data_IF_554843055136
#
_entry.id   IF_554843055136
#
_cell.length_a   1.000
_cell.length_b   1.000
_cell.length_c   1.000
_cell.angle_alpha   90.00
_cell.angle_beta   90.00
_cell.angle_gamma   90.00
#
_symmetry.space_group_name_H-M   'P 1'
#
loop_
_entity.id
_entity.type
_entity.pdbx_description
1 polymer ?
#
# COMPACT_ATOMS: atom_id res chain seq x y z
N UNK A 1 32.08 -24.77 45.45
CA UNK A 1 31.10 -25.32 44.54
C UNK A 1 30.99 -23.89 43.51
N UNK A 2 31.59 -24.43 42.26
CA UNK A 2 32.24 -23.66 41.58
C UNK A 2 30.79 -23.01 40.31
N UNK A 3 30.49 -22.34 40.51
CA UNK A 3 29.16 -21.95 39.66
C UNK A 3 30.27 -21.18 38.30
N UNK A 4 29.80 -21.94 37.32
CA UNK A 4 30.35 -21.59 35.79
C UNK A 4 29.50 -20.47 35.14
N UNK A 5 30.06 -19.17 34.72
CA UNK A 5 29.51 -18.29 34.57
C UNK A 5 28.83 -18.49 32.63
N UNK A 6 27.70 -18.37 32.12
CA UNK A 6 27.61 -18.93 30.76
C UNK A 6 26.99 -17.57 30.25
N UNK A 7 27.89 -16.88 29.26
CA UNK A 7 27.71 -15.42 29.02
C UNK A 7 27.18 -16.44 27.81
N UNK A 8 25.58 -16.08 27.69
CA UNK A 8 24.56 -16.64 26.56
C UNK A 8 24.73 -14.63 25.65
N UNK A 9 25.12 -14.32 24.45
CA UNK A 9 25.02 -13.40 23.92
C UNK A 9 23.55 -12.95 23.04
N UNK A 10 22.74 -12.10 24.66
CA UNK A 10 21.94 -11.26 23.66
C UNK A 10 22.49 -10.50 22.49
N UNK A 11 21.98 -10.92 21.43
CA UNK A 11 22.52 -10.12 20.52
C UNK A 11 20.70 -10.09 19.75
N UNK A 12 20.13 -9.01 20.33
CA UNK A 12 18.68 -8.66 20.22
C UNK A 12 18.92 -7.79 18.63
N UNK A 13 18.94 -9.09 17.28
CA UNK A 13 18.81 -8.65 16.16
C UNK A 13 17.42 -7.89 15.91
N UNK A 14 17.85 -6.63 15.76
CA UNK A 14 16.72 -5.46 15.66
C UNK A 14 16.32 -5.61 14.19
N UNK A 15 16.19 -6.96 13.72
CA UNK A 15 15.29 -6.89 12.42
C UNK A 15 13.88 -6.09 12.64
N UNK A 16 14.18 -4.82 11.96
CA UNK A 16 13.30 -4.20 11.23
C UNK A 16 12.26 -4.95 10.46
N UNK A 17 11.73 -5.92 10.80
CA UNK A 17 11.07 -6.62 9.64
C UNK A 17 10.18 -5.94 8.86
N UNK A 18 10.46 -5.25 7.77
CA UNK A 18 9.24 -4.65 7.34
C UNK A 18 8.82 -6.18 6.65
N UNK A 19 7.59 -6.12 7.38
CA UNK A 19 6.53 -7.22 7.06
C UNK A 19 6.33 -7.26 5.61
N UNK A 20 6.58 -7.82 4.66
CA UNK A 20 5.89 -7.90 3.46
C UNK A 20 4.39 -8.11 3.58
N UNK A 21 3.68 -6.71 3.52
CA UNK A 21 2.28 -6.55 3.45
C UNK A 21 1.72 -6.93 2.30
N UNK A 22 0.69 -7.95 3.14
CA UNK A 22 -0.13 -8.28 1.68
C UNK A 22 -1.31 -7.37 0.78
N UNK A 23 -0.94 -6.89 -0.09
CA UNK A 23 -1.60 -5.54 -0.98
C UNK A 23 -2.20 -6.18 -1.98
N UNK A 24 -3.50 -6.44 -1.33
CA UNK A 24 -4.89 -6.69 -2.18
C UNK A 24 -5.83 -5.51 -2.80
N UNK A 25 -6.47 -5.56 -3.61
CA UNK A 25 -7.54 -4.28 -3.78
C UNK A 25 -8.88 -5.21 -3.16
N UNK A 26 -9.36 -4.34 -2.35
CA UNK A 26 -10.98 -4.40 -1.86
C UNK A 26 -11.96 -5.06 -1.93
N UNK A 27 -12.66 -6.29 -1.75
CA UNK A 27 -13.32 -6.76 -2.28
C UNK A 27 -14.76 -6.50 -2.81
N UNK A 28 -15.09 -5.16 -1.76
CA UNK A 28 -16.49 -4.83 -1.71
C UNK A 28 -16.91 -3.72 -2.25
N UNK A 29 -16.32 -3.15 -3.16
CA UNK A 29 -16.39 -1.85 -3.47
C UNK A 29 -17.02 -1.51 -5.48
N UNK A 30 -17.08 -2.48 -5.38
CA UNK A 30 -18.22 -3.01 -6.96
C UNK A 30 -17.15 -2.47 -8.03
N UNK A 31 -16.39 -2.69 -7.99
CA UNK A 31 -15.78 -2.56 -9.38
C UNK A 31 -15.26 -4.11 -10.27
N UNK A 32 -15.94 -3.95 -11.54
CA UNK A 32 -16.05 -4.93 -13.04
C UNK A 32 -15.06 -5.12 -13.24
N UNK A 33 -13.70 -3.87 -13.46
CA UNK A 33 -12.71 -4.12 -14.19
C UNK A 33 -11.36 -3.53 -13.54
N UNK A 34 -10.69 -4.68 -13.27
CA UNK A 34 -9.05 -4.75 -13.07
C UNK A 34 -9.26 -4.66 -11.37
N UNK A 35 -9.39 -5.65 -10.57
CA UNK A 35 -9.22 -5.78 -9.06
C UNK A 35 -7.67 -5.89 -9.08
N UNK A 36 -6.76 -5.31 -9.96
CA UNK A 36 -5.30 -5.57 -9.77
C UNK A 36 -4.81 -4.06 -9.40
N UNK A 37 -3.73 -4.68 -8.33
CA UNK A 37 -3.29 -3.54 -7.82
C UNK A 37 -2.47 -2.49 -8.96
N UNK A 38 -2.89 -0.94 -9.01
CA UNK A 38 -2.06 -0.68 -10.06
C UNK A 38 -0.51 0.01 -9.30
N UNK A 39 -0.66 0.68 -8.49
CA UNK A 39 0.52 1.31 -7.68
C UNK A 39 0.01 1.03 -6.03
N UNK A 40 1.79 0.81 -5.56
CA UNK A 40 1.73 0.86 -4.00
C UNK A 40 2.57 2.22 -3.51
N UNK A 41 2.11 2.26 -2.51
CA UNK A 41 3.37 3.55 -2.15
C UNK A 41 3.64 2.95 -1.09
N UNK A 42 4.45 3.48 -0.61
CA UNK A 42 5.59 2.98 0.69
C UNK A 42 5.55 4.17 1.26
N UNK A 43 5.24 3.62 2.35
CA UNK A 43 5.50 5.05 3.71
C UNK A 43 6.47 5.01 4.28
N UNK A 44 7.44 6.23 5.15
CA UNK A 44 8.58 5.51 6.09
C UNK A 44 8.44 5.06 7.36
N UNK A 45 6.86 4.88 7.96
CA UNK A 45 6.70 4.23 8.54
C UNK A 45 6.40 3.05 8.41
N UNK A 46 7.15 2.26 7.32
CA UNK A 46 6.77 0.81 6.69
C UNK A 46 5.56 0.25 7.08
N UNK A 47 4.58 1.25 6.60
CA UNK A 47 3.27 0.64 5.73
C UNK A 47 2.81 1.12 4.55
N UNK A 48 1.95 0.42 3.84
CA UNK A 48 1.89 0.54 2.52
C UNK A 48 0.18 0.97 2.01
N UNK A 49 0.31 1.63 1.00
CA UNK A 49 -1.42 2.05 0.45
C UNK A 49 -1.44 1.74 -0.81
N UNK A 50 -2.40 0.34 -1.15
CA UNK A 50 -2.39 0.05 -2.19
C UNK A 50 -3.40 1.46 -3.43
N UNK A 51 -3.47 1.46 -4.55
CA UNK A 51 -4.33 1.89 -5.35
C UNK A 51 -4.64 0.85 -6.48
N UNK A 52 -5.98 0.89 -6.32
CA UNK A 52 -6.81 0.09 -6.88
C UNK A 52 -7.69 0.39 -7.95
N UNK A 53 -8.20 -0.02 -8.94
CA UNK A 53 -8.97 0.67 -9.75
C UNK A 53 -9.01 1.03 -11.30
N UNK A 54 -9.53 1.96 -11.86
CA UNK A 54 -9.12 2.20 -13.64
C UNK A 54 -8.16 3.27 -13.98
N UNK A 55 -7.31 2.90 -14.64
CA UNK A 55 -6.28 3.66 -15.04
C UNK A 55 -6.54 4.41 -16.30
N UNK A 56 -6.65 5.41 -16.83
CA UNK A 56 -6.97 6.25 -17.98
C UNK A 56 -5.51 6.61 -18.58
N UNK A 57 -4.92 6.10 -19.39
CA UNK A 57 -3.36 6.07 -19.97
C UNK A 57 -3.28 6.87 -21.45
N UNK A 58 -4.77 6.95 -21.31
CA UNK A 58 -5.04 7.70 -23.09
C UNK A 58 -4.86 9.39 -22.51
N UNK A 59 -4.80 10.14 -21.94
CA UNK A 59 -4.75 10.92 -21.62
C UNK A 59 -3.54 11.36 -22.07
N UNK A 60 -3.54 12.73 -22.98
CA UNK A 60 -2.54 13.46 -23.72
C UNK A 60 -1.51 14.60 -22.49
N UNK A 61 -0.33 14.52 -23.17
CA UNK A 61 0.46 15.56 -21.85
C UNK A 61 0.97 14.54 -20.98
N UNK A 62 1.20 12.75 -21.07
CA UNK A 62 1.86 12.33 -19.62
C UNK A 62 1.43 12.45 -18.62
N UNK A 63 -0.35 12.88 -18.00
CA UNK A 63 -0.30 12.72 -17.39
C UNK A 63 -1.73 11.33 -17.03
N UNK A 64 -1.65 11.17 -15.59
CA UNK A 64 -2.46 9.71 -15.67
C UNK A 64 -3.67 10.01 -14.80
N UNK A 65 -4.82 9.27 -15.10
CA UNK A 65 -5.67 9.52 -14.41
C UNK A 65 -6.68 8.37 -14.09
N UNK A 66 -7.51 8.62 -13.25
CA UNK A 66 -7.71 7.23 -12.76
C UNK A 66 -9.65 7.77 -12.39
N UNK A 67 -10.13 6.86 -12.71
CA UNK A 67 -12.02 6.31 -12.43
C UNK A 67 -12.44 5.47 -11.90
N UNK A 68 -13.42 5.68 -11.02
CA UNK A 68 -13.57 3.99 -10.41
C UNK A 68 -12.65 3.57 -9.77
N UNK A 69 -11.81 4.31 -9.10
CA UNK A 69 -10.92 3.69 -7.97
C UNK A 69 -10.40 3.74 -6.60
N UNK A 70 -9.86 3.24 -5.37
CA UNK A 70 -10.02 3.02 -4.00
C UNK A 70 -8.64 2.85 -3.57
N UNK A 71 -8.40 3.76 -2.38
CA UNK A 71 -7.11 3.15 -1.80
C UNK A 71 -7.38 2.58 -0.99
N UNK A 72 -6.62 1.74 -0.49
CA UNK A 72 -6.75 0.73 0.50
C UNK A 72 -5.38 0.58 1.43
N UNK A 73 -5.27 0.74 2.72
CA UNK A 73 -3.89 -0.02 3.44
C UNK A 73 -3.91 -0.93 3.32
N UNK A 74 -2.71 -1.36 2.83
CA UNK A 74 -1.80 -3.22 2.59
C UNK A 74 -2.40 -3.97 4.29
N UNK A 75 -2.32 -4.91 3.94
CA UNK A 75 -3.10 -5.92 5.19
C UNK A 75 -3.98 -5.41 6.07
N UNK A 76 -4.94 -4.67 5.36
CA UNK A 76 -6.31 -4.05 5.88
C UNK A 76 -7.55 -4.35 5.06
N UNK A 77 -8.60 -4.89 5.61
CA UNK A 77 -9.89 -5.59 4.86
C UNK A 77 -10.15 -4.19 4.23
N UNK A 78 -10.38 -3.00 4.85
CA UNK A 78 -11.08 -1.65 4.72
C UNK A 78 -10.53 -0.96 3.65
N UNK A 79 -11.41 -0.43 2.90
CA UNK A 79 -10.16 1.02 2.33
C UNK A 79 -10.66 2.04 3.05
N UNK A 80 -9.45 3.23 2.59
CA UNK A 80 -9.35 4.67 3.18
C UNK A 80 -10.61 5.48 2.25
N UNK A 81 -10.70 5.10 1.21
CA UNK A 81 -11.62 5.53 0.08
C UNK A 81 -11.64 5.30 -1.25
N UNK A 82 -12.99 5.45 -1.72
CA UNK A 82 -13.63 5.11 -2.61
C UNK A 82 -13.54 6.62 -3.52
N UNK A 83 -13.39 6.30 -4.79
CA UNK A 83 -14.19 7.05 -6.14
C UNK A 83 -15.05 6.35 -6.63
N UNK A 84 -16.10 6.96 -7.29
CA UNK A 84 -16.89 6.44 -8.45
C UNK A 84 -17.02 6.34 -9.57
N UNK A 85 -17.55 5.69 -10.38
CA UNK A 85 -17.37 6.35 -12.16
C UNK A 85 -17.82 7.81 -12.00
N UNK A 86 -17.99 8.54 -11.80
CA UNK A 86 -18.56 9.70 -11.68
C UNK A 86 -17.14 11.09 -11.94
N UNK A 87 -16.21 10.73 -11.60
CA UNK A 87 -15.24 11.65 -11.76
C UNK A 87 -14.16 11.31 -12.21
N UNK A 88 -13.40 11.71 -12.85
CA UNK A 88 -12.09 11.58 -13.36
C UNK A 88 -11.39 12.39 -12.35
N UNK A 89 -10.00 11.42 -12.00
CA UNK A 89 -9.20 12.13 -11.10
C UNK A 89 -7.94 12.05 -11.14
N UNK A 90 -6.92 13.11 -11.01
CA UNK A 90 -5.69 13.32 -11.03
C UNK A 90 -5.16 12.78 -10.35
N UNK A 91 -3.99 12.19 -9.71
CA UNK A 91 -3.55 11.83 -8.30
C UNK A 91 -2.11 13.03 -8.46
N UNK A 92 -1.98 13.06 -7.32
CA UNK A 92 -0.73 13.84 -6.85
C UNK A 92 -0.42 13.09 -5.09
N UNK A 93 1.03 12.40 -5.51
CA UNK A 93 2.03 12.03 -4.74
C UNK A 93 3.06 13.23 -4.23
N UNK A 94 2.78 13.70 -2.97
CA UNK A 94 3.79 14.33 -2.45
C UNK A 94 4.66 13.65 -1.36
N UNK A 95 5.71 13.69 -1.65
CA UNK A 95 6.94 13.55 -0.78
C UNK A 95 7.40 14.49 0.12
N UNK A 96 6.99 13.92 1.37
CA UNK A 96 7.96 14.64 2.18
C UNK A 96 8.69 14.01 3.01
N UNK A 97 10.35 15.16 2.76
CA UNK A 97 11.90 15.11 2.66
C UNK A 97 11.73 15.51 4.46
#
# INVERSE_FOLDING_TARGET
>A
MKIILTLLPLFILNFSYARAQNCNCPNDFGFSSSRKVDTIFHLSNGRSIALCGYRDTQVAEGRTFYSEFVLAACGEKNAIKFWDATLECQLRVMSFK
#
